data_IF_556445374808
#
_entry.id   IF_556445374808
#
_cell.length_a   1.000
_cell.length_b   1.000
_cell.length_c   1.000
_cell.angle_alpha   90.00
_cell.angle_beta   90.00
_cell.angle_gamma   90.00
#
_symmetry.space_group_name_H-M   'P 1'
#
loop_
_entity.id
_entity.type
_entity.pdbx_description
1 polymer ?
#
# COMPACT_ATOMS: atom_id res chain seq x y z
N UNK A 1 -19.38 -0.29 4.18
CA UNK A 1 -19.30 0.17 3.15
C UNK A 1 -18.27 -0.42 2.71
N UNK A 2 -17.52 -0.89 1.70
CA UNK A 2 -16.32 -1.35 0.82
C UNK A 2 -15.59 0.10 0.94
N UNK A 3 -14.41 -0.37 0.88
CA UNK A 3 -13.18 0.53 0.67
C UNK A 3 -13.55 0.36 -1.26
N UNK A 4 -12.97 1.18 -1.96
CA UNK A 4 -12.38 1.16 -2.93
C UNK A 4 -11.14 0.32 -3.38
N UNK A 5 -11.02 -0.77 -3.87
CA UNK A 5 -9.55 -1.73 -4.62
C UNK A 5 -8.64 -0.53 -5.30
N UNK A 6 -7.58 -0.03 -5.32
CA UNK A 6 -6.36 -0.06 -5.66
C UNK A 6 -5.43 -0.71 -6.49
N UNK A 7 -4.62 -0.54 -7.76
CA UNK A 7 -3.47 -1.24 -8.18
C UNK A 7 -2.30 -1.31 -7.38
N UNK A 8 -1.65 -1.86 -7.10
CA UNK A 8 -0.13 -1.58 -6.89
C UNK A 8 0.55 -0.58 -7.75
N UNK A 9 0.36 -0.50 -8.75
CA UNK A 9 0.62 1.18 -9.52
C UNK A 9 0.40 2.26 -8.91
N UNK A 10 -1.11 2.56 -8.32
CA UNK A 10 -1.59 3.57 -8.14
C UNK A 10 -1.41 3.57 -6.48
N UNK A 11 -0.79 2.39 -5.14
CA UNK A 11 -0.28 2.52 -4.51
C UNK A 11 1.22 3.79 -5.06
N UNK A 12 2.05 2.74 -5.82
CA UNK A 12 3.69 2.99 -5.62
C UNK A 12 3.72 4.70 -6.08
N UNK A 13 2.50 5.21 -6.78
CA UNK A 13 2.20 6.62 -6.91
C UNK A 13 2.00 7.11 -6.37
N UNK A 14 0.96 6.92 -5.09
CA UNK A 14 0.07 7.38 -4.28
C UNK A 14 1.71 8.11 -2.96
N UNK A 15 2.54 6.76 -3.12
CA UNK A 15 3.80 6.59 -2.03
C UNK A 15 5.06 7.69 -2.54
N UNK A 16 4.86 8.50 -3.52
CA UNK A 16 5.84 9.34 -4.32
C UNK A 16 6.39 8.68 -5.36
N UNK A 17 5.78 7.49 -6.10
CA UNK A 17 6.06 7.13 -7.18
C UNK A 17 7.67 5.94 -6.95
N UNK A 18 7.59 5.65 -5.73
CA UNK A 18 8.30 4.45 -5.75
C UNK A 18 8.57 3.43 -6.47
N UNK A 19 9.63 2.72 -6.59
CA UNK A 19 9.93 1.44 -7.53
C UNK A 19 8.86 0.05 -6.91
N UNK A 20 8.44 -0.74 -8.02
CA UNK A 20 8.41 -2.12 -7.37
C UNK A 20 9.08 -2.66 -6.33
N UNK A 21 10.31 -2.69 -6.32
CA UNK A 21 11.05 -3.17 -5.73
C UNK A 21 11.37 -2.48 -4.33
N UNK A 22 11.06 -1.24 -4.35
CA UNK A 22 10.82 -0.22 -3.21
C UNK A 22 9.35 -0.80 -2.40
N UNK A 23 8.39 -0.84 -2.86
CA UNK A 23 7.29 -1.14 -2.36
C UNK A 23 7.23 -2.88 -2.18
N UNK A 24 8.43 -4.03 -2.65
CA UNK A 24 8.53 -5.15 -2.56
C UNK A 24 8.97 -5.18 -0.72
N UNK A 25 10.28 -4.61 -0.53
CA UNK A 25 10.51 -4.07 0.70
C UNK A 25 9.79 -4.05 1.52
N UNK A 26 8.97 -2.93 1.07
CA UNK A 26 8.35 -2.36 2.49
C UNK A 26 7.17 -3.42 2.57
N UNK A 27 6.46 -3.77 1.86
CA UNK A 27 5.74 -5.29 2.18
C UNK A 27 6.75 -6.21 3.10
N UNK A 28 7.56 -6.20 2.42
CA UNK A 28 8.69 -7.79 3.50
C UNK A 28 8.95 -7.33 4.73
N UNK A 29 9.41 -6.16 5.55
CA UNK A 29 9.90 -5.51 6.60
C UNK A 29 8.53 -5.23 7.17
N UNK A 30 8.54 -6.19 8.99
CA UNK A 30 7.52 -5.81 9.81
C UNK A 30 7.30 -4.96 10.36
N UNK A 31 8.73 -4.12 10.85
CA UNK A 31 8.61 -3.14 11.04
C UNK A 31 7.49 -1.82 10.62
N UNK A 32 7.43 -1.81 9.40
CA UNK A 32 6.57 -0.99 8.54
C UNK A 32 5.21 -1.05 8.92
N UNK A 33 4.80 -2.20 9.54
CA UNK A 33 2.90 -2.34 9.44
C UNK A 33 2.46 -2.05 8.42
N UNK A 34 2.72 -2.29 6.87
CA UNK A 34 2.33 -1.67 5.65
C UNK A 34 1.16 -2.52 5.55
N UNK A 35 0.02 -2.26 4.59
CA UNK A 35 -1.23 -2.80 4.97
C UNK A 35 -0.79 -4.03 3.47
N UNK A 36 -1.29 -4.89 4.05
CA UNK A 36 -1.55 -6.35 3.14
C UNK A 36 -2.02 -6.68 1.98
N UNK A 37 -1.88 -7.17 0.91
CA UNK A 37 -2.10 -7.00 -0.28
C UNK A 37 -3.30 -7.76 -0.45
N UNK A 38 -4.69 -7.32 -1.27
CA UNK A 38 -5.69 -8.48 -1.61
C UNK A 38 -5.22 -9.00 -2.67
N UNK A 39 -4.89 -10.20 -2.66
CA UNK A 39 -4.61 -10.73 -4.26
C UNK A 39 -5.64 -11.78 -5.06
N UNK A 40 -6.06 -11.13 -5.98
CA UNK A 40 -6.84 -11.18 -6.88
C UNK A 40 -6.47 -11.83 -8.67
N UNK A 41 -6.52 -13.18 -8.50
CA UNK A 41 -5.72 -13.27 -9.26
C UNK A 41 -4.24 -13.55 -9.58
N UNK A 42 -3.18 -12.95 -10.19
CA UNK A 42 -2.12 -12.74 -9.79
C UNK A 42 -1.84 -11.48 -9.97
N UNK A 43 -2.93 -10.58 -9.49
CA UNK A 43 -2.54 -8.82 -9.57
C UNK A 43 -2.33 -8.51 -8.01
N UNK A 44 -2.25 -7.85 -7.47
CA UNK A 44 -2.07 -7.39 -6.11
C UNK A 44 -2.87 -6.11 -5.86
N UNK A 45 -3.75 -5.63 -4.98
CA UNK A 45 -4.92 -4.40 -4.51
C UNK A 45 -4.44 -4.18 -3.24
N UNK A 46 -5.21 -3.41 -2.42
CA UNK A 46 -5.03 -2.69 -1.67
C UNK A 46 -6.59 -1.67 -1.49
N UNK A 47 -7.09 -1.99 -0.25
CA UNK A 47 -7.98 -0.99 -0.05
C UNK A 47 -7.68 0.49 -0.18
N UNK A 48 -7.78 1.45 -0.67
CA UNK A 48 -7.27 2.75 -0.54
C UNK A 48 -7.83 3.05 1.18
N UNK A 49 -8.57 3.29 1.77
CA UNK A 49 -8.76 3.52 3.17
C UNK A 49 -7.69 3.19 3.97
N UNK A 50 -6.94 1.49 3.95
CA UNK A 50 -6.15 1.07 4.64
C UNK A 50 -4.51 1.49 4.30
N UNK A 51 -4.11 2.28 2.80
CA UNK A 51 -2.92 3.44 2.23
C UNK A 51 -3.03 4.61 2.78
N UNK A 52 -4.42 5.23 2.57
CA UNK A 52 -4.52 6.33 3.20
C UNK A 52 -4.30 6.17 4.88
N UNK A 53 -5.06 4.75 5.97
CA UNK A 53 -4.81 5.21 6.80
C UNK A 53 -2.82 4.92 7.45
N UNK A 54 -2.52 4.00 6.61
CA UNK A 54 -1.27 3.99 6.95
C UNK A 54 -0.37 5.04 6.76
N UNK A 55 -0.53 6.03 5.63
CA UNK A 55 0.34 7.18 5.67
C UNK A 55 -0.02 8.11 6.39
N UNK A 56 -1.52 8.13 7.21
CA UNK A 56 -1.59 9.07 8.50
C UNK A 56 -0.99 8.54 9.28
N UNK A 57 -1.10 7.32 9.61
CA UNK A 57 0.01 7.25 11.05
C UNK A 57 1.43 7.38 10.81
N UNK A 58 1.98 7.88 9.59
CA UNK A 58 3.45 8.57 9.55
C UNK A 58 3.58 9.65 9.86
N UNK A 59 2.59 10.53 9.21
CA UNK A 59 2.74 12.05 9.25
C UNK A 59 2.94 11.94 11.46
N UNK A 60 4.13 13.36 11.04
CA UNK A 60 4.91 13.31 11.84
C UNK A 60 4.28 14.80 12.53
N UNK A 61 3.85 15.33 13.85
CA UNK A 61 3.72 16.10 14.00
C UNK A 61 4.66 17.10 14.10
#
# INVERSE_FOLDING_TARGET
>A
MTSKLITAATVRDALGGVSDMTLWRWLNDPALNFPVPIKIQKRRYWREAEIADWLDQRKVA
#
